data_IF_891467732544
#
_entry.id   IF_891467732544
#
_cell.length_a   1.000
_cell.length_b   1.000
_cell.length_c   1.000
_cell.angle_alpha   90.00
_cell.angle_beta   90.00
_cell.angle_gamma   90.00
#
_symmetry.space_group_name_H-M   'P 1'
#
loop_
_entity.id
_entity.type
_entity.pdbx_description
1 polymer ?
#
# COMPACT_ATOMS: atom_id res chain seq x y z
N UNK A 1 -18.67 41.13 18.94
CA UNK A 1 -17.73 40.51 19.70
C UNK A 1 -18.03 39.38 20.38
N UNK A 2 -19.34 39.25 21.38
CA UNK A 2 -19.84 37.58 22.23
C UNK A 2 -19.95 36.19 21.29
N UNK A 3 -20.29 36.21 20.40
CA UNK A 3 -20.75 35.10 19.35
C UNK A 3 -19.33 34.56 19.03
N UNK A 4 -18.31 35.47 18.80
CA UNK A 4 -17.29 35.14 18.11
C UNK A 4 -16.19 33.98 19.17
N UNK A 5 -16.41 34.84 20.42
CA UNK A 5 -15.82 33.77 21.43
C UNK A 5 -16.50 32.71 22.02
N UNK A 6 -17.46 32.71 21.52
CA UNK A 6 -18.86 31.28 21.87
C UNK A 6 -18.23 30.15 20.59
N UNK A 7 -18.29 30.98 19.53
CA UNK A 7 -17.81 29.66 18.36
C UNK A 7 -16.15 29.40 18.48
N UNK A 8 -15.23 30.18 19.31
CA UNK A 8 -14.35 29.36 19.30
C UNK A 8 -14.51 28.21 20.10
N UNK A 9 -14.87 28.59 21.12
CA UNK A 9 -14.85 27.82 22.44
C UNK A 9 -15.46 26.53 21.63
N UNK A 10 -16.68 26.16 21.44
CA UNK A 10 -17.61 25.39 20.58
C UNK A 10 -16.45 24.42 19.52
N UNK A 11 -15.30 25.31 18.97
CA UNK A 11 -14.68 24.69 17.70
C UNK A 11 -13.72 23.93 18.39
N UNK A 12 -12.90 24.90 19.43
CA UNK A 12 -11.94 24.01 20.85
C UNK A 12 -12.55 23.02 21.21
N UNK A 13 -13.42 22.93 22.05
CA UNK A 13 -14.05 21.51 22.58
C UNK A 13 -14.45 20.20 21.96
N UNK A 14 -15.00 20.84 20.23
CA UNK A 14 -15.40 19.62 19.36
C UNK A 14 -13.80 18.76 19.36
N UNK A 15 -12.87 19.81 19.36
CA UNK A 15 -11.52 19.43 18.44
C UNK A 15 -10.58 18.51 19.61
N UNK A 16 -10.78 18.70 20.89
CA UNK A 16 -10.16 18.23 21.83
C UNK A 16 -11.18 16.72 22.21
N UNK A 17 -12.94 16.85 21.98
CA UNK A 17 -13.63 15.82 21.81
C UNK A 17 -13.23 14.81 21.32
N UNK A 18 -12.61 15.24 19.97
CA UNK A 18 -12.20 14.76 18.52
C UNK A 18 -10.92 13.47 18.96
N UNK A 19 -10.15 14.59 19.56
CA UNK A 19 -8.50 14.44 19.87
C UNK A 19 -9.24 13.18 20.89
N UNK A 20 -9.51 13.23 21.30
CA UNK A 20 -9.50 12.08 22.86
C UNK A 20 -10.72 10.75 22.20
N UNK A 21 -11.41 11.43 21.48
CA UNK A 21 -11.88 9.77 21.11
C UNK A 21 -10.93 9.15 20.36
N UNK A 22 -10.09 9.95 19.23
CA UNK A 22 -9.12 9.17 18.57
C UNK A 22 -8.11 8.47 19.24
N UNK A 23 -7.12 9.36 20.34
CA UNK A 23 -6.40 8.78 21.44
C UNK A 23 -6.77 7.74 21.96
N UNK A 24 -8.75 7.39 22.43
CA UNK A 24 -9.00 6.29 22.96
C UNK A 24 -9.24 5.48 22.71
N UNK A 25 -9.70 5.66 20.90
CA UNK A 25 -9.53 4.31 19.38
C UNK A 25 -7.99 3.94 19.51
N UNK A 26 -6.84 4.64 19.60
CA UNK A 26 -5.45 4.15 19.55
C UNK A 26 -5.41 3.52 20.53
N UNK A 27 -5.31 3.76 21.85
CA UNK A 27 -5.02 3.04 23.43
C UNK A 27 -6.05 1.37 23.67
N UNK A 28 -7.03 1.53 22.81
CA UNK A 28 -7.97 0.39 23.15
C UNK A 28 -7.78 -1.00 22.15
N UNK A 29 -6.32 -0.70 21.48
CA UNK A 29 -6.07 -2.16 21.06
C UNK A 29 -6.53 -2.47 19.37
N UNK A 30 -8.09 -2.01 19.08
CA UNK A 30 -8.57 -1.82 18.23
C UNK A 30 -7.85 -1.62 16.96
N UNK A 31 -7.17 -0.58 16.70
CA UNK A 31 -6.07 -0.06 15.75
C UNK A 31 -5.14 -1.11 15.62
N UNK A 32 -4.88 -1.75 16.37
CA UNK A 32 -3.66 -2.82 16.57
C UNK A 32 -4.23 -4.05 15.84
N UNK A 33 -5.02 -4.15 15.87
CA UNK A 33 -6.16 -5.62 15.57
C UNK A 33 -6.29 -5.25 14.10
N UNK A 34 -6.30 -3.80 13.51
CA UNK A 34 -6.49 -3.46 11.99
C UNK A 34 -5.43 -3.83 11.43
N UNK A 35 -4.41 -3.11 12.15
CA UNK A 35 -3.40 -3.12 11.37
C UNK A 35 -2.13 -4.50 11.52
N UNK A 36 -2.71 -5.58 12.53
CA UNK A 36 -2.16 -7.18 12.53
C UNK A 36 -3.03 -8.06 11.91
N UNK A 37 -4.41 -7.39 11.48
CA UNK A 37 -5.24 -8.41 10.52
C UNK A 37 -3.99 -8.74 9.49
N UNK A 38 -5.00 -9.85 8.71
CA UNK A 38 -4.15 -10.89 7.88
C UNK A 38 -4.66 -10.06 7.20
N UNK A 39 -5.93 -8.98 6.68
CA UNK A 39 -6.39 -8.02 5.40
C UNK A 39 -4.91 -7.39 4.67
N UNK A 40 -3.97 -7.37 5.56
CA UNK A 40 -2.61 -6.55 5.01
C UNK A 40 -1.34 -7.96 4.96
N UNK A 41 -1.20 -8.63 4.92
CA UNK A 41 -0.55 -9.94 5.02
C UNK A 41 -0.89 -10.28 3.38
N UNK A 42 -0.71 -9.77 2.94
CA UNK A 42 -0.68 -10.70 1.15
C UNK A 42 0.75 -11.39 0.29
N UNK A 43 1.75 -11.81 1.44
CA UNK A 43 2.80 -12.37 1.49
C UNK A 43 2.94 -13.23 2.53
N UNK A 44 1.97 -13.76 2.86
CA UNK A 44 1.94 -14.79 3.97
C UNK A 44 2.71 -16.05 3.68
N UNK A 45 2.28 -16.50 1.70
CA UNK A 45 2.95 -17.48 1.19
C UNK A 45 4.03 -17.56 0.69
N UNK A 46 4.80 -16.49 1.02
CA UNK A 46 6.15 -16.56 0.67
C UNK A 46 6.95 -17.60 1.37
N UNK A 47 8.00 -18.18 1.28
CA UNK A 47 8.42 -18.67 2.06
C UNK A 47 9.95 -18.40 1.87
N UNK A 48 10.28 -18.65 0.79
CA UNK A 48 11.96 -18.45 0.64
C UNK A 48 12.22 -16.56 0.24
N UNK A 49 13.54 -16.30 0.43
CA UNK A 49 13.66 -14.71 0.24
C UNK A 49 13.85 -14.52 -1.67
N UNK A 50 13.25 -14.20 -2.08
CA UNK A 50 12.96 -13.54 -4.04
C UNK A 50 13.74 -12.70 -3.97
N UNK A 51 14.50 -12.91 -5.06
CA UNK A 51 15.19 -11.94 -5.78
C UNK A 51 14.62 -10.75 -6.08
N UNK A 52 13.80 -10.59 -7.09
CA UNK A 52 12.82 -9.79 -7.62
C UNK A 52 11.20 -9.83 -6.77
N UNK A 53 10.95 -9.04 -6.04
CA UNK A 53 9.76 -8.12 -5.64
C UNK A 53 8.67 -7.99 -5.95
N UNK A 54 7.49 -8.30 -6.42
CA UNK A 54 6.66 -6.81 -7.31
C UNK A 54 6.10 -6.48 -6.42
N UNK A 55 5.59 -5.62 -5.75
CA UNK A 55 4.72 -4.98 -5.13
C UNK A 55 3.70 -3.88 -6.19
N UNK A 56 2.33 -3.76 -5.67
CA UNK A 56 1.47 -3.04 -6.20
C UNK A 56 -0.38 -3.12 -6.36
N UNK A 57 -1.04 -2.64 -6.61
CA UNK A 57 -2.33 -2.41 -6.61
C UNK A 57 -2.58 -3.39 -7.55
N UNK A 58 -3.72 -3.54 -8.31
CA UNK A 58 -4.77 -4.13 -9.45
C UNK A 58 -3.81 -4.35 -10.30
N UNK A 59 -2.85 -3.61 -10.41
CA UNK A 59 -2.43 -3.55 -11.99
C UNK A 59 -0.83 -4.47 -11.91
N UNK A 60 -0.18 -4.75 -10.99
CA UNK A 60 1.13 -5.23 -10.34
C UNK A 60 0.21 -6.48 -10.21
N UNK A 61 -0.76 -6.95 -9.67
CA UNK A 61 -1.61 -8.32 -8.85
C UNK A 61 -1.94 -9.07 -10.55
N UNK A 62 -2.47 -8.37 -11.36
CA UNK A 62 -3.11 -8.94 -12.92
C UNK A 62 -2.27 -8.88 -13.44
N UNK A 63 -1.24 -7.78 -13.81
CA UNK A 63 -0.27 -7.81 -15.03
C UNK A 63 1.13 -7.98 -15.11
N UNK A 64 1.73 -8.36 -13.78
CA UNK A 64 2.46 -8.65 -13.93
C UNK A 64 2.68 -10.10 -13.63
N UNK A 65 3.55 -10.95 -14.61
CA UNK A 65 3.71 -12.04 -14.59
C UNK A 65 4.74 -12.85 -13.70
N UNK A 66 5.20 -13.38 -13.02
CA UNK A 66 6.85 -13.36 -12.36
C UNK A 66 7.19 -14.87 -13.16
N UNK A 67 6.50 -16.01 -13.81
CA UNK A 67 7.25 -16.79 -14.97
C UNK A 67 7.64 -16.06 -15.88
N UNK A 68 6.84 -14.81 -16.53
CA UNK A 68 7.49 -14.54 -17.80
C UNK A 68 8.65 -13.24 -17.67
N UNK A 69 8.48 -12.64 -16.32
CA UNK A 69 9.81 -11.74 -15.73
C UNK A 69 10.76 -12.86 -15.67
N UNK A 70 10.80 -14.43 -14.66
CA UNK A 70 12.10 -15.02 -14.65
C UNK A 70 12.38 -15.21 -15.93
N UNK A 71 11.60 -15.91 -17.39
CA UNK A 71 11.74 -16.61 -18.24
C UNK A 71 12.67 -15.24 -19.26
N UNK A 72 12.31 -14.30 -18.97
CA UNK A 72 13.13 -13.25 -19.59
C UNK A 72 14.34 -12.46 -19.21
N UNK A 73 14.75 -13.02 -17.77
CA UNK A 73 15.78 -12.93 -17.52
C UNK A 73 17.05 -13.91 -16.72
N UNK A 74 16.61 -14.90 -17.33
CA UNK A 74 17.13 -16.06 -17.10
C UNK A 74 16.81 -16.24 -15.45
N UNK A 75 16.40 -15.99 -14.91
CA UNK A 75 15.74 -16.69 -13.44
C UNK A 75 15.19 -17.79 -13.23
N UNK A 76 14.98 -18.78 -11.79
CA UNK A 76 13.98 -19.55 -11.66
C UNK A 76 13.09 -18.83 -11.18
N UNK A 77 11.30 -19.11 -11.68
CA UNK A 77 10.57 -18.80 -10.85
C UNK A 77 9.75 -18.36 -9.75
N UNK A 78 10.99 -19.26 -8.33
CA UNK A 78 10.85 -19.01 -7.42
C UNK A 78 11.34 -17.48 -7.22
N UNK A 79 12.39 -17.06 -8.02
CA UNK A 79 13.26 -15.96 -7.66
C UNK A 79 12.35 -14.65 -7.60
N UNK A 80 11.22 -14.98 -8.49
CA UNK A 80 10.48 -13.74 -8.78
C UNK A 80 8.82 -14.07 -7.38
N UNK A 81 8.64 -12.88 -6.96
CA UNK A 81 7.43 -12.79 -6.43
C UNK A 81 6.72 -11.63 -6.51
N UNK A 82 5.07 -12.19 -6.93
CA UNK A 82 4.15 -10.92 -6.44
C UNK A 82 3.42 -10.78 -5.28
N UNK A 83 3.65 -9.72 -4.43
CA UNK A 83 2.71 -9.28 -3.55
C UNK A 83 2.04 -8.41 -3.78
N UNK A 84 1.36 -8.01 -5.18
CA UNK A 84 0.22 -6.47 -5.28
C UNK A 84 -0.91 -7.47 -5.21
N UNK A 85 -1.88 -6.65 -4.64
CA UNK A 85 -3.03 -6.85 -4.23
C UNK A 85 -3.81 -5.94 -4.90
N UNK A 86 -5.41 -6.23 -5.36
CA UNK A 86 -6.55 -5.82 -6.18
C UNK A 86 -6.82 -4.15 -4.81
N UNK A 87 -6.41 -2.73 -5.45
CA UNK A 87 -7.19 -2.18 -4.96
C UNK A 87 -6.03 -1.53 -3.73
N UNK A 88 -4.57 -1.99 -3.67
CA UNK A 88 -3.72 -2.21 -2.18
C UNK A 88 -3.78 -0.72 -2.32
N UNK A 89 -3.55 -0.03 -1.05
CA UNK A 89 -2.87 1.30 -0.53
C UNK A 89 -1.26 1.35 -0.55
N UNK A 90 -1.12 2.59 -0.61
CA UNK A 90 0.86 2.26 0.29
C UNK A 90 0.96 1.88 1.62
N UNK A 91 -0.20 2.37 2.22
CA UNK A 91 0.10 1.76 3.82
C UNK A 91 -0.32 0.32 4.08
N UNK A 92 -0.93 -0.27 3.47
CA UNK A 92 -1.12 -1.50 3.40
C UNK A 92 -0.13 -2.61 2.88
N UNK A 93 0.61 -1.93 1.38
CA UNK A 93 2.15 -2.05 1.32
C UNK A 93 2.88 -2.62 2.15
N UNK A 94 3.19 -1.02 2.42
CA UNK A 94 4.21 -0.70 3.57
C UNK A 94 4.59 -1.58 5.04
N UNK A 95 3.00 -1.91 5.10
CA UNK A 95 2.63 -3.05 6.33
C UNK A 95 3.36 -3.95 5.85
N UNK A 96 2.64 -5.00 4.94
CA UNK A 96 3.22 -6.44 4.08
C UNK A 96 4.57 -6.20 4.09
N UNK A 97 5.43 -5.06 3.62
CA UNK A 97 6.90 -5.35 3.51
C UNK A 97 7.47 -5.50 4.60
N UNK A 98 7.10 -4.61 5.62
CA UNK A 98 7.80 -4.29 7.45
C UNK A 98 7.16 -5.79 8.00
N UNK A 99 6.40 -6.23 7.65
CA UNK A 99 5.72 -7.52 8.37
C UNK A 99 6.54 -8.73 7.99
N UNK A 100 7.11 -9.03 6.61
CA UNK A 100 8.27 -10.04 5.87
C UNK A 100 9.52 -9.38 5.61
N UNK A 101 10.03 -8.08 6.94
CA UNK A 101 11.58 -7.73 6.05
C UNK A 101 12.26 -8.89 6.39
N UNK A 102 12.35 -9.87 6.91
CA UNK A 102 13.67 -10.59 6.97
C UNK A 102 13.57 -11.54 5.72
N UNK A 103 12.46 -11.75 4.78
CA UNK A 103 12.28 -12.20 3.81
C UNK A 103 12.99 -11.13 2.46
N UNK A 104 12.27 -10.01 3.06
CA UNK A 104 12.43 -9.00 1.99
C UNK A 104 13.81 -8.30 1.58
N UNK A 105 14.40 -8.04 3.13
CA UNK A 105 15.22 -7.54 3.03
C UNK A 105 16.71 -7.57 2.44
N UNK A 106 16.96 -8.89 1.66
CA UNK A 106 17.88 -9.44 1.04
C UNK A 106 17.34 -9.44 -0.71
N UNK A 107 16.45 -8.77 -1.33
CA UNK A 107 15.68 -8.26 -2.41
C UNK A 107 16.72 -7.71 -3.16
N UNK A 108 17.09 -8.26 -4.49
CA UNK A 108 17.95 -7.29 -5.20
C UNK A 108 17.38 -6.59 -5.99
N UNK A 109 15.91 -6.54 -6.41
CA UNK A 109 15.03 -5.97 -6.97
C UNK A 109 12.85 -5.74 -6.68
N UNK A 110 12.96 -4.29 -6.28
CA UNK A 110 11.63 -3.80 -5.75
C UNK A 110 10.52 -3.14 -6.86
N UNK A 111 10.18 -3.94 -7.66
CA UNK A 111 9.05 -2.61 -8.04
C UNK A 111 7.96 -2.71 -8.09
N UNK A 112 7.45 -1.33 -7.72
CA UNK A 112 6.21 -0.72 -7.01
C UNK A 112 5.65 0.01 -7.60
N UNK A 113 4.44 -0.59 -8.44
CA UNK A 113 3.09 -0.09 -8.80
C UNK A 113 1.79 0.26 -8.43
N UNK A 114 1.53 1.83 -8.10
CA UNK A 114 0.43 1.93 -7.71
C UNK A 114 -0.22 2.73 -8.49
N UNK A 115 -1.51 2.07 -9.09
CA UNK A 115 -2.47 2.89 -10.41
C UNK A 115 -3.01 3.74 -9.97
N UNK A 116 -3.00 4.91 -10.86
CA UNK A 116 -4.22 5.30 -11.40
C UNK A 116 -3.57 5.63 -12.82
N UNK A 117 -4.50 4.84 -13.89
CA UNK A 117 -4.43 5.19 -15.49
C UNK A 117 -5.40 6.19 -15.18
N UNK A 118 -4.71 7.40 -16.01
CA UNK A 118 -5.66 8.14 -16.68
C UNK A 118 -4.30 8.54 -18.25
N UNK A 119 -5.02 7.47 -19.05
CA UNK A 119 -4.64 7.21 -20.46
C UNK A 119 -5.39 8.18 -21.15
N UNK A 120 -4.82 9.72 -21.63
CA UNK A 120 -5.07 10.29 -22.69
C UNK A 120 -3.84 10.35 -23.31
N UNK A 121 -4.10 9.57 -24.28
CA UNK A 121 -3.82 9.75 -25.81
C UNK A 121 -3.87 10.92 -26.61
N UNK A 122 -3.65 12.29 -26.27
CA UNK A 122 -4.11 13.48 -27.17
C UNK A 122 -3.23 13.53 -28.71
N UNK A 123 -3.88 13.22 -29.83
CA UNK A 123 -3.56 12.90 -31.13
C UNK A 123 -3.69 14.41 -31.78
N UNK A 124 -2.35 15.14 -31.34
CA UNK A 124 -2.44 16.52 -32.33
C UNK A 124 -2.20 16.29 -33.87
N UNK A 125 -3.23 15.62 -34.55
CA UNK A 125 -2.97 15.94 -36.16
C UNK A 125 -3.39 17.21 -36.40
N UNK A 126 -1.78 17.81 -36.88
CA UNK A 126 -1.68 19.34 -37.39
C UNK A 126 -2.14 18.80 -39.00
N UNK A 127 -3.02 19.10 -39.32
CA UNK A 127 -3.70 19.44 -40.15
C UNK A 127 -2.97 20.17 -41.42
N UNK A 128 -2.70 20.27 -43.00
CA UNK A 128 -1.98 20.60 -43.70
C UNK A 128 -2.81 21.73 -43.62
#
# INVERSE_FOLDING_TARGET
MKYKRLVRLILCSSLLVFAGQFLLFRASGVYDLALKSYLYDNASWVKEPPRVLLMGSSRCFHQLVPSVIAEQNGLKITDVVNAGQVAAGPFEMLHTYTQHIDMFGGVEFIFYVLDADFFFESLHIDKP
#
